data_IF_982213587822
#
_entry.id   IF_982213587822
#
_cell.length_a   1.000
_cell.length_b   1.000
_cell.length_c   1.000
_cell.angle_alpha   90.00
_cell.angle_beta   90.00
_cell.angle_gamma   90.00
#
_symmetry.space_group_name_H-M   'P 1'
#
loop_
_entity.id
_entity.type
_entity.pdbx_description
1 polymer ?
#
# COMPACT_ATOMS: atom_id res chain seq x y z
N UNK A 1 -32.45 62.03 -76.04
CA UNK A 1 -32.40 60.38 -75.77
C UNK A 1 -30.99 60.27 -75.87
N UNK A 2 -30.62 60.87 -74.68
CA UNK A 2 -28.93 60.62 -74.59
C UNK A 2 -28.96 60.05 -72.86
N UNK A 3 -29.77 60.90 -71.80
CA UNK A 3 -29.83 60.92 -70.18
C UNK A 3 -30.33 59.67 -69.96
N UNK A 4 -31.29 58.85 -70.97
CA UNK A 4 -31.24 57.83 -70.52
C UNK A 4 -30.61 56.42 -70.68
N UNK A 5 -29.39 56.10 -71.38
CA UNK A 5 -28.57 55.14 -72.29
C UNK A 5 -27.84 55.39 -70.50
N UNK A 6 -27.62 56.45 -69.74
CA UNK A 6 -26.17 56.61 -68.80
C UNK A 6 -26.89 55.88 -67.43
N UNK A 7 -27.87 56.49 -67.15
CA UNK A 7 -28.77 55.74 -65.50
C UNK A 7 -28.52 54.02 -66.00
N UNK A 8 -28.99 53.64 -67.44
CA UNK A 8 -28.94 51.93 -66.97
C UNK A 8 -27.62 51.34 -67.30
N UNK A 9 -26.82 52.29 -67.05
CA UNK A 9 -25.02 51.55 -67.23
C UNK A 9 -24.44 51.79 -66.52
N UNK A 10 -25.47 52.24 -64.99
CA UNK A 10 -24.86 52.66 -64.00
C UNK A 10 -25.15 51.86 -62.89
N UNK A 11 -26.69 51.68 -62.96
CA UNK A 11 -27.18 50.70 -62.42
C UNK A 11 -26.82 49.38 -62.48
N UNK A 12 -25.99 48.85 -63.51
CA UNK A 12 -25.86 47.39 -64.09
C UNK A 12 -24.30 47.33 -63.64
N UNK A 13 -23.94 48.38 -63.01
CA UNK A 13 -22.24 48.12 -62.62
C UNK A 13 -22.12 48.47 -61.31
N UNK A 14 -23.26 48.53 -60.40
CA UNK A 14 -23.40 48.87 -58.42
C UNK A 14 -24.20 47.38 -58.88
N UNK A 15 -25.24 46.61 -59.09
CA UNK A 15 -25.42 45.05 -59.00
C UNK A 15 -24.03 43.70 -59.38
N UNK A 16 -22.83 44.32 -59.80
CA UNK A 16 -21.87 43.82 -60.53
C UNK A 16 -21.06 43.53 -59.63
N UNK A 17 -21.50 44.96 -58.68
CA UNK A 17 -20.01 45.32 -57.73
C UNK A 17 -20.15 44.83 -56.35
N UNK A 18 -21.37 44.30 -55.89
CA UNK A 18 -22.10 43.83 -55.04
C UNK A 18 -21.77 42.35 -55.10
N UNK A 19 -21.98 41.50 -55.87
CA UNK A 19 -21.86 40.12 -56.64
C UNK A 19 -20.33 39.67 -56.08
N UNK A 20 -19.15 40.46 -56.62
CA UNK A 20 -18.37 40.47 -56.42
C UNK A 20 -17.14 39.76 -55.21
N UNK A 21 -18.12 41.18 -54.32
CA UNK A 21 -17.47 41.23 -52.86
C UNK A 21 -18.17 40.18 -52.07
N UNK A 22 -19.39 40.28 -52.66
CA UNK A 22 -19.99 39.03 -51.16
C UNK A 22 -19.30 37.31 -51.95
N UNK A 23 -19.12 36.90 -53.20
CA UNK A 23 -17.98 35.60 -53.42
C UNK A 23 -16.72 36.24 -52.48
N UNK A 24 -16.19 36.94 -52.57
CA UNK A 24 -14.78 37.26 -52.29
C UNK A 24 -14.66 36.96 -49.95
N UNK A 25 -16.01 37.41 -49.53
CA UNK A 25 -16.02 37.64 -48.36
C UNK A 25 -16.50 35.74 -47.99
N UNK A 26 -16.67 34.63 -49.20
CA UNK A 26 -17.69 33.05 -48.93
C UNK A 26 -16.07 32.33 -49.22
N UNK A 27 -15.06 32.86 -50.33
CA UNK A 27 -13.94 32.28 -50.02
C UNK A 27 -12.84 32.75 -49.19
N UNK A 28 -13.00 33.72 -48.52
CA UNK A 28 -11.67 33.83 -47.60
C UNK A 28 -12.28 33.20 -46.09
N UNK A 29 -13.87 33.16 -45.82
CA UNK A 29 -14.74 32.23 -44.56
C UNK A 29 -14.17 31.12 -44.75
N UNK A 30 -14.01 30.05 -45.96
CA UNK A 30 -14.10 28.93 -46.24
C UNK A 30 -12.05 28.70 -46.19
N UNK A 31 -11.00 29.64 -46.43
CA UNK A 31 -9.85 29.04 -46.31
C UNK A 31 -9.55 29.71 -45.07
N UNK A 32 -10.20 30.09 -44.08
CA UNK A 32 -10.06 30.26 -42.41
C UNK A 32 -10.38 28.89 -41.83
N UNK A 33 -11.54 28.40 -42.33
CA UNK A 33 -11.79 27.19 -41.82
C UNK A 33 -11.00 26.00 -41.93
N UNK A 34 -10.74 26.47 -43.06
CA UNK A 34 -9.89 24.82 -43.58
C UNK A 34 -8.62 24.54 -42.84
N UNK A 35 -8.32 25.81 -42.60
CA UNK A 35 -6.88 26.21 -41.48
C UNK A 35 -6.85 25.89 -40.29
N UNK A 36 -8.30 26.23 -39.72
CA UNK A 36 -8.40 26.28 -38.16
C UNK A 36 -8.60 24.34 -38.25
N UNK A 37 -8.97 23.81 -38.89
CA UNK A 37 -9.67 22.21 -38.97
C UNK A 37 -8.32 21.53 -39.07
N UNK A 38 -7.17 22.07 -40.03
CA UNK A 38 -6.05 21.16 -40.11
C UNK A 38 -5.07 21.44 -38.89
N UNK A 39 -5.15 22.98 -38.31
CA UNK A 39 -4.38 22.60 -36.75
C UNK A 39 -4.98 22.28 -35.58
N UNK A 40 -6.23 22.05 -35.57
CA UNK A 40 -6.99 21.43 -34.78
C UNK A 40 -6.43 19.61 -34.86
N UNK A 41 -6.37 19.33 -36.34
CA UNK A 41 -6.02 17.67 -36.36
C UNK A 41 -4.74 17.58 -35.88
N UNK A 42 -3.35 18.42 -35.94
CA UNK A 42 -2.43 18.44 -35.67
C UNK A 42 -2.34 18.41 -34.12
N UNK A 43 -2.96 19.40 -32.98
CA UNK A 43 -2.96 19.77 -31.89
C UNK A 43 -3.32 18.63 -31.30
N UNK A 44 -4.71 17.68 -31.60
CA UNK A 44 -5.37 16.47 -31.54
C UNK A 44 -3.89 14.96 -31.96
N UNK A 45 -3.50 14.90 -32.71
CA UNK A 45 -2.25 13.93 -33.24
C UNK A 45 -1.35 14.15 -31.91
N UNK A 46 -0.66 15.37 -31.81
CA UNK A 46 0.08 15.99 -30.70
C UNK A 46 0.04 15.18 -29.34
N UNK A 47 -1.15 15.34 -28.80
CA UNK A 47 -2.02 15.29 -27.86
C UNK A 47 -2.04 13.51 -27.92
N UNK A 48 -2.76 13.05 -29.13
CA UNK A 48 -2.72 11.85 -28.76
C UNK A 48 -1.27 11.10 -28.79
N UNK A 49 -0.24 11.78 -29.54
CA UNK A 49 1.29 11.20 -29.10
C UNK A 49 2.03 11.61 -27.74
N UNK A 50 1.72 12.38 -27.43
CA UNK A 50 1.94 13.04 -25.76
C UNK A 50 1.31 11.46 -24.50
N UNK A 51 -0.24 11.71 -25.30
CA UNK A 51 -0.83 10.49 -24.15
C UNK A 51 -0.59 9.04 -23.97
N UNK A 52 -0.09 8.76 -25.42
CA UNK A 52 0.59 7.00 -25.83
C UNK A 52 2.02 7.32 -25.22
N UNK A 53 2.96 7.92 -25.13
CA UNK A 53 4.14 8.48 -24.87
C UNK A 53 4.22 8.11 -22.99
N UNK A 54 3.48 9.55 -22.53
CA UNK A 54 2.96 9.12 -21.41
C UNK A 54 2.25 7.80 -20.50
N UNK A 55 1.74 7.12 -21.36
CA UNK A 55 0.73 5.98 -21.09
C UNK A 55 1.88 4.04 -21.18
N UNK A 56 3.23 4.80 -22.37
CA UNK A 56 3.85 4.14 -22.42
C UNK A 56 4.93 3.90 -21.50
N UNK A 57 5.97 5.14 -21.20
CA UNK A 57 6.32 5.77 -19.92
C UNK A 57 5.70 4.92 -18.37
N UNK A 58 4.66 5.48 -18.05
CA UNK A 58 4.11 4.78 -17.20
C UNK A 58 3.95 3.11 -16.49
N UNK A 59 3.64 2.77 -18.29
CA UNK A 59 3.59 1.03 -18.63
C UNK A 59 5.16 0.48 -17.89
N UNK A 60 5.86 1.25 -18.83
CA UNK A 60 7.70 0.95 -18.51
C UNK A 60 8.06 1.31 -17.27
N UNK A 61 7.66 2.27 -16.66
CA UNK A 61 7.64 2.11 -15.22
C UNK A 61 7.93 1.04 -14.22
N UNK A 62 6.02 1.10 -14.32
CA UNK A 62 5.60 -0.26 -13.59
C UNK A 62 6.20 -1.84 -14.00
N UNK A 63 6.62 -1.95 -15.38
CA UNK A 63 6.85 -2.80 -15.86
C UNK A 63 8.60 -3.13 -15.22
N UNK A 64 9.65 -1.63 -15.00
CA UNK A 64 10.75 -1.76 -14.51
C UNK A 64 10.97 -1.03 -13.03
N UNK A 65 9.84 -1.40 -12.37
CA UNK A 65 9.80 -1.10 -11.12
C UNK A 65 9.30 -3.13 -10.40
N UNK A 66 8.37 -3.73 -11.15
CA UNK A 66 8.33 -5.22 -11.19
C UNK A 66 10.19 -6.30 -11.50
N UNK A 67 10.67 -5.51 -12.42
CA UNK A 67 11.97 -6.11 -12.46
C UNK A 67 12.94 -5.39 -12.06
N UNK A 68 13.05 -4.33 -11.29
CA UNK A 68 14.01 -4.13 -9.91
C UNK A 68 13.98 -5.15 -8.92
N UNK A 69 15.34 -5.89 -8.26
CA UNK A 69 14.79 -6.73 -7.32
C UNK A 69 15.01 -5.98 -6.23
N UNK A 70 13.84 -6.19 -5.58
CA UNK A 70 13.30 -5.45 -4.63
C UNK A 70 14.12 -5.18 -3.01
N UNK A 71 15.29 -4.46 -2.97
CA UNK A 71 16.56 -4.61 -2.18
C UNK A 71 15.55 -4.89 -0.94
N UNK A 72 15.98 -6.04 -0.27
CA UNK A 72 15.09 -6.41 1.36
C UNK A 72 16.25 -5.33 1.89
N UNK A 73 15.06 -4.93 3.06
CA UNK A 73 15.57 -3.63 4.34
C UNK A 73 16.12 -4.87 5.32
N UNK A 74 17.17 -4.95 5.96
CA UNK A 74 16.79 -5.20 7.63
C UNK A 74 15.58 -4.43 8.26
N UNK A 75 14.77 -4.84 8.51
CA UNK A 75 13.70 -4.48 9.78
C UNK A 75 12.42 -4.63 9.06
N UNK A 76 12.77 -5.16 7.15
CA UNK A 76 11.41 -5.17 6.64
C UNK A 76 10.67 -6.60 6.96
N UNK A 77 8.88 -6.74 6.74
CA UNK A 77 8.25 -7.90 6.94
C UNK A 77 8.07 -8.68 5.90
N UNK A 78 8.27 -9.30 5.29
CA UNK A 78 8.11 -10.01 3.99
C UNK A 78 7.21 -11.15 3.64
N UNK A 79 6.76 -11.82 2.69
CA UNK A 79 5.78 -13.04 2.77
C UNK A 79 7.18 -14.19 2.07
N UNK A 80 6.83 -15.01 2.45
CA UNK A 80 8.00 -16.27 2.26
C UNK A 80 7.23 -17.13 2.21
N UNK A 81 7.39 -18.64 1.15
CA UNK A 81 6.67 -19.54 0.84
C UNK A 81 7.03 -20.61 1.41
N UNK A 82 7.06 -21.63 2.44
CA UNK A 82 7.48 -22.97 3.00
C UNK A 82 8.33 -23.46 2.19
N UNK A 83 9.34 -24.26 1.57
CA UNK A 83 9.63 -25.40 0.49
C UNK A 83 9.49 -26.73 1.20
N UNK A 84 10.03 -26.70 2.40
CA UNK A 84 10.36 -27.83 2.68
C UNK A 84 10.14 -27.67 4.65
N UNK A 85 9.86 -28.68 5.42
CA UNK A 85 9.62 -28.63 6.75
C UNK A 85 10.40 -29.54 7.38
N UNK A 86 11.55 -29.40 8.16
CA UNK A 86 12.06 -30.43 9.01
C UNK A 86 12.15 -29.87 10.42
N UNK A 87 12.12 -31.52 11.42
CA UNK A 87 11.89 -30.80 12.88
C UNK A 87 12.42 -29.92 13.40
N UNK A 88 14.14 -29.46 13.00
CA UNK A 88 14.55 -28.44 13.73
C UNK A 88 14.23 -27.27 13.16
N UNK A 89 13.40 -26.58 12.23
CA UNK A 89 13.13 -25.50 11.30
C UNK A 89 12.87 -25.94 9.56
N UNK A 90 12.35 -24.73 9.17
CA UNK A 90 12.20 -24.79 7.63
C UNK A 90 12.54 -24.09 6.57
N UNK A 91 12.43 -24.87 5.40
CA UNK A 91 13.33 -23.80 4.31
C UNK A 91 12.32 -23.26 3.57
N UNK A 92 12.50 -21.67 3.35
CA UNK A 92 11.99 -20.96 3.46
C UNK A 92 12.12 -20.00 2.02
N UNK A 93 11.22 -19.64 0.86
CA UNK A 93 11.53 -19.37 -0.27
C UNK A 93 11.20 -17.61 -0.15
N UNK A 94 11.53 -16.71 -0.39
CA UNK A 94 11.00 -15.26 -0.40
C UNK A 94 11.13 -14.73 -2.30
N UNK A 95 11.03 -15.25 -3.17
CA UNK A 95 11.41 -15.07 -4.25
C UNK A 95 12.51 -14.79 -4.64
N UNK A 96 13.77 -15.24 -3.93
CA UNK A 96 15.40 -14.86 -4.47
C UNK A 96 15.64 -16.05 -4.84
N UNK A 97 17.05 -16.27 -5.30
CA UNK A 97 17.91 -17.01 -6.11
C UNK A 97 17.77 -17.97 -4.69
N UNK A 98 18.12 -17.91 -3.63
CA UNK A 98 18.37 -18.50 -2.63
C UNK A 98 17.56 -19.08 -1.59
N UNK A 99 16.77 -19.91 -0.98
CA UNK A 99 16.36 -20.52 -0.02
C UNK A 99 17.10 -20.16 1.51
N UNK A 100 16.26 -19.69 2.21
CA UNK A 100 16.74 -19.70 3.65
C UNK A 100 16.13 -20.21 4.64
N UNK A 101 17.21 -21.17 5.46
CA UNK A 101 16.73 -21.91 6.55
C UNK A 101 16.17 -20.82 8.15
N UNK A 102 15.11 -21.56 8.18
CA UNK A 102 14.90 -20.78 9.32
C UNK A 102 14.52 -21.76 10.90
N UNK A 103 15.36 -21.49 11.52
CA UNK A 103 15.40 -22.43 12.58
C UNK A 103 14.08 -22.74 13.85
N UNK A 104 13.79 -23.26 14.35
CA UNK A 104 12.35 -23.25 14.87
C UNK A 104 12.46 -22.45 16.32
N UNK A 105 13.32 -22.21 17.05
CA UNK A 105 13.65 -20.64 17.64
C UNK A 105 12.96 -19.78 17.28
N UNK A 106 13.16 -19.63 16.07
CA UNK A 106 12.55 -18.64 15.13
C UNK A 106 10.79 -18.53 14.25
N UNK A 107 10.97 -19.84 14.46
CA UNK A 107 9.35 -20.04 13.90
C UNK A 107 8.44 -19.60 15.30
N UNK A 108 8.39 -20.08 16.41
CA UNK A 108 7.13 -19.80 17.43
C UNK A 108 7.74 -19.01 18.95
N UNK A 109 6.93 -18.44 19.32
CA UNK A 109 7.49 -18.45 20.83
C UNK A 109 6.38 -19.48 21.29
N UNK A 110 6.03 -20.26 21.04
CA UNK A 110 5.79 -21.44 21.78
C UNK A 110 7.00 -22.78 21.96
N UNK A 111 6.90 -23.14 23.29
CA UNK A 111 7.44 -24.60 23.11
C UNK A 111 7.18 -25.98 21.99
N UNK A 112 7.26 -25.89 20.83
CA UNK A 112 6.99 -26.91 20.11
C UNK A 112 7.85 -28.23 19.91
N UNK A 113 7.66 -29.01 19.30
CA UNK A 113 8.97 -30.75 19.91
C UNK A 113 9.34 -30.74 18.17
N UNK A 114 8.46 -29.78 16.91
CA UNK A 114 8.63 -30.14 15.73
C UNK A 114 8.19 -28.67 15.16
N UNK A 115 8.56 -28.84 13.97
CA UNK A 115 8.32 -26.93 13.22
C UNK A 115 6.81 -27.55 12.32
N UNK A 116 6.96 -28.71 11.95
CA UNK A 116 5.85 -29.22 10.86
C UNK A 116 4.05 -29.10 11.96
N UNK A 117 4.51 -28.37 13.22
CA UNK A 117 2.78 -27.98 14.30
C UNK A 117 2.53 -26.50 13.89
N UNK A 118 3.99 -25.60 13.62
CA UNK A 118 3.89 -24.39 13.69
C UNK A 118 3.53 -24.00 11.65
N UNK A 119 4.08 -24.55 10.79
CA UNK A 119 4.33 -24.67 9.46
C UNK A 119 3.96 -25.44 8.62
N UNK A 120 3.50 -25.79 7.50
CA UNK A 120 3.40 -26.61 6.70
C UNK A 120 3.62 -26.52 5.32
N UNK A 121 4.10 -27.37 4.35
CA UNK A 121 5.05 -27.23 3.04
C UNK A 121 4.16 -26.40 2.21
N UNK A 122 4.60 -24.72 1.33
CA UNK A 122 3.68 -24.62 0.61
C UNK A 122 2.79 -23.60 1.22
N UNK A 123 2.56 -23.64 2.52
CA UNK A 123 2.21 -22.33 3.14
C UNK A 123 3.19 -21.03 2.80
N UNK A 124 2.07 -19.82 2.71
CA UNK A 124 2.64 -18.70 2.66
C UNK A 124 2.61 -17.77 4.39
N UNK A 125 3.76 -17.55 4.72
CA UNK A 125 4.30 -16.78 6.18
C UNK A 125 4.67 -15.76 6.32
N UNK A 126 4.82 -14.82 7.00
CA UNK A 126 5.44 -13.60 6.87
C UNK A 126 6.73 -13.40 7.89
N UNK A 127 7.82 -13.48 7.49
CA UNK A 127 8.61 -13.61 8.06
C UNK A 127 9.67 -12.11 8.68
N UNK A 128 10.34 -11.40 8.93
CA UNK A 128 10.91 -10.37 9.62
C UNK A 128 12.51 -10.46 8.76
N UNK A 129 12.95 -9.25 8.25
CA UNK A 129 14.68 -9.70 7.81
C UNK A 129 15.07 -9.11 9.29
N UNK A 130 16.05 -9.94 9.58
CA UNK A 130 16.72 -9.80 11.00
C UNK A 130 17.72 -9.16 10.03
N UNK A 131 18.63 -9.77 9.73
CA UNK A 131 19.59 -9.47 9.06
C UNK A 131 19.83 -10.04 7.53
N UNK A 132 20.41 -8.35 6.16
CA UNK A 132 20.79 -9.00 5.08
C UNK A 132 21.76 -9.08 4.77
N UNK A 133 21.73 -10.42 4.56
CA UNK A 133 23.28 -10.32 3.57
C UNK A 133 24.90 -10.25 4.30
N UNK A 134 25.68 -11.43 4.34
CA UNK A 134 26.98 -10.83 4.11
C UNK A 134 27.74 -11.89 3.06
N UNK A 135 29.09 -11.59 2.44
CA UNK A 135 29.46 -12.33 1.10
C UNK A 135 29.01 -13.45 0.72
N UNK A 136 28.13 -14.37 1.59
CA UNK A 136 27.80 -15.49 1.23
C UNK A 136 26.56 -16.23 1.13
N UNK A 137 25.54 -15.17 1.58
CA UNK A 137 24.09 -15.23 0.92
C UNK A 137 23.22 -15.37 2.42
N UNK A 138 24.26 -15.17 3.56
CA UNK A 138 23.20 -16.06 4.33
C UNK A 138 22.44 -14.60 5.07
N UNK A 139 20.92 -14.97 4.99
CA UNK A 139 20.16 -14.28 5.14
C UNK A 139 19.59 -14.48 6.28
N UNK A 140 18.90 -14.02 7.23
CA UNK A 140 18.58 -14.45 8.62
C UNK A 140 17.04 -14.03 9.09
N UNK A 141 15.93 -14.88 8.89
CA UNK A 141 14.64 -14.10 9.02
C UNK A 141 13.90 -15.15 9.81
N UNK A 142 13.23 -14.37 10.47
CA UNK A 142 12.04 -14.90 11.73
C UNK A 142 10.58 -14.31 11.37
N UNK A 143 10.08 -15.78 11.83
CA UNK A 143 8.56 -15.47 11.90
C UNK A 143 8.16 -15.19 12.90
N UNK A 144 8.75 -15.57 14.22
CA UNK A 144 8.19 -14.73 15.56
C UNK A 144 8.31 -13.57 15.58
N UNK A 145 9.47 -12.78 15.10
CA UNK A 145 9.39 -10.84 15.06
C UNK A 145 8.76 -10.83 14.26
N UNK A 146 8.10 -11.37 13.08
CA UNK A 146 7.43 -10.50 12.34
C UNK A 146 6.09 -10.66 13.07
N UNK A 147 5.58 -11.77 13.76
CA UNK A 147 4.03 -11.48 14.36
C UNK A 147 4.36 -10.58 15.36
N UNK A 148 5.01 -10.55 15.97
CA UNK A 148 5.91 -9.33 17.61
C UNK A 148 5.28 -8.27 16.70
N UNK A 149 5.86 -7.56 15.39
CA UNK A 149 6.10 -6.12 14.94
C UNK A 149 4.42 -6.32 14.25
N UNK A 150 3.58 -7.57 14.02
CA UNK A 150 2.39 -6.74 13.30
C UNK A 150 1.35 -7.08 14.32
N UNK A 151 1.69 -7.93 15.91
CA UNK A 151 1.14 -7.44 17.17
C UNK A 151 1.21 -5.59 17.43
N UNK A 152 2.37 -5.14 17.71
CA UNK A 152 2.92 -3.87 17.71
C UNK A 152 2.25 -2.75 17.16
N UNK A 153 1.59 -3.48 15.69
CA UNK A 153 1.37 -2.36 15.05
C UNK A 153 0.13 -2.37 15.39
N UNK A 154 -0.51 -3.55 15.45
CA UNK A 154 -2.31 -3.43 15.73
C UNK A 154 -2.49 -2.81 17.22
N UNK A 155 -1.46 -2.64 18.05
CA UNK A 155 -1.48 -2.80 19.52
C UNK A 155 -1.68 -0.76 19.60
N UNK A 156 -0.80 -0.48 18.51
CA UNK A 156 -0.49 0.95 18.27
C UNK A 156 -1.83 1.36 17.60
N UNK A 157 -2.00 0.72 16.66
CA UNK A 157 -3.20 1.37 15.76
C UNK A 157 -5.07 1.57 17.27
N UNK A 158 -4.42 0.41 17.74
CA UNK A 158 -6.23 0.66 18.77
C UNK A 158 -5.72 1.36 20.08
N UNK A 159 -4.22 1.54 20.17
CA UNK A 159 -4.04 2.89 21.08
C UNK A 159 -4.81 4.61 20.51
N UNK A 160 -4.39 4.61 19.22
CA UNK A 160 -4.33 5.75 18.49
C UNK A 160 -6.04 5.58 18.26
N UNK A 161 -6.63 4.83 17.96
CA UNK A 161 -8.47 4.38 17.83
C UNK A 161 -8.57 4.37 19.00
N UNK A 162 -8.65 4.61 20.18
CA UNK A 162 -8.92 4.29 21.67
C UNK A 162 -9.82 3.27 21.68
N UNK A 163 -9.74 1.72 20.77
CA UNK A 163 -10.58 0.80 20.51
C UNK A 163 -10.20 0.26 21.58
N UNK A 164 -11.49 -0.79 22.43
CA UNK A 164 -11.33 -2.11 23.16
C UNK A 164 -10.55 -3.23 22.84
N UNK A 165 -9.68 -3.84 23.19
CA UNK A 165 -9.07 -5.16 22.60
C UNK A 165 -9.27 -6.10 23.78
N UNK A 166 -9.80 -7.38 23.46
CA UNK A 166 -9.59 -8.60 24.74
C UNK A 166 -8.18 -9.20 24.95
N UNK A 167 -7.71 -9.18 25.74
CA UNK A 167 -6.99 -9.71 26.84
C UNK A 167 -7.19 -10.95 27.81
N UNK A 168 -6.12 -11.86 28.25
CA UNK A 168 -6.20 -12.39 29.16
C UNK A 168 -5.35 -12.48 30.09
N UNK A 169 -5.70 -12.78 30.88
CA UNK A 169 -4.85 -12.68 32.32
C UNK A 169 -3.69 -13.65 32.40
N UNK A 170 -2.69 -13.88 32.13
CA UNK A 170 -1.41 -14.65 32.64
C UNK A 170 -1.22 -14.99 33.81
N UNK A 171 -0.79 -13.96 34.63
CA UNK A 171 -0.09 -13.68 35.97
C UNK A 171 -0.27 -12.67 36.88
N UNK A 172 -0.17 -13.15 37.91
CA UNK A 172 -0.60 -11.66 39.42
C UNK A 172 0.49 -11.36 39.90
N UNK A 173 1.30 -10.22 39.19
CA UNK A 173 2.42 -9.29 40.11
C UNK A 173 2.02 -8.36 41.67
N UNK A 174 3.03 -8.13 41.70
CA UNK A 174 3.02 -7.37 43.53
C UNK A 174 1.99 -5.68 43.01
N UNK A 175 2.32 -5.07 41.71
CA UNK A 175 1.27 -4.48 41.41
C UNK A 175 0.24 -4.07 40.49
N UNK A 176 -0.03 -5.65 39.89
CA UNK A 176 -1.26 -5.69 39.22
C UNK A 176 -1.11 -7.01 38.79
N UNK A 177 -1.65 -7.08 37.30
CA UNK A 177 -1.67 -8.43 36.61
C UNK A 177 -0.90 -7.88 35.34
N UNK A 178 -0.75 -9.00 34.67
CA UNK A 178 0.13 -9.54 33.31
C UNK A 178 -0.99 -9.74 32.46
N UNK A 179 -1.76 -9.14 31.58
CA UNK A 179 -2.31 -9.36 30.41
C UNK A 179 -1.55 -9.69 29.36
N UNK A 180 -2.14 -10.81 28.50
CA UNK A 180 -1.84 -11.47 27.26
C UNK A 180 -2.96 -10.70 26.31
N UNK A 181 -2.54 -9.63 25.05
CA UNK A 181 -2.64 -9.10 24.30
C UNK A 181 -1.92 -9.75 23.16
N UNK A 182 -1.34 -10.46 22.85
CA UNK A 182 -0.43 -10.91 22.01
C UNK A 182 1.31 -10.81 22.39
N UNK A 183 1.57 -10.00 23.30
CA UNK A 183 2.42 -9.02 23.95
C UNK A 183 1.70 -9.02 25.24
N UNK A 184 2.86 -9.54 26.59
CA UNK A 184 2.95 -9.22 27.65
C UNK A 184 2.74 -7.93 27.88
N UNK A 185 1.31 -7.01 28.52
CA UNK A 185 1.02 -5.89 28.93
C UNK A 185 0.87 -6.29 30.81
N UNK A 186 1.14 -5.18 31.10
CA UNK A 186 0.84 -4.67 32.79
C UNK A 186 -0.64 -3.84 32.78
N UNK A 187 -1.56 -4.70 33.74
CA UNK A 187 -2.75 -4.22 33.75
C UNK A 187 -2.77 -3.35 35.17
N UNK A 188 -2.86 -2.21 35.98
CA UNK A 188 -2.64 -2.14 37.13
C UNK A 188 -3.90 -1.98 38.27
N UNK A 189 -3.78 -2.86 39.39
CA UNK A 189 -5.13 -3.02 40.13
C UNK A 189 -5.99 -2.04 40.41
N UNK A 190 -5.57 -0.71 40.10
CA UNK A 190 -6.78 0.48 40.14
C UNK A 190 -7.34 0.45 38.93
N UNK A 191 -7.03 -0.11 38.17
CA UNK A 191 -7.94 -0.45 36.38
C UNK A 191 -8.84 -1.13 36.66
N UNK A 192 -8.74 -2.39 37.50
CA UNK A 192 -9.52 -3.33 37.39
C UNK A 192 -10.95 -3.64 37.48
N UNK A 193 -11.43 -2.59 38.67
CA UNK A 193 -13.07 -3.06 38.84
C UNK A 193 -13.12 -1.23 39.55
N UNK A 194 -14.41 -0.92 39.30
CA UNK A 194 -14.62 0.44 39.75
C UNK A 194 -14.37 0.06 41.75
N UNK A 195 -14.85 -1.13 42.22
CA UNK A 195 -14.70 -1.50 43.19
C UNK A 195 -13.47 -2.19 43.93
N UNK A 196 -12.65 -1.04 45.28
CA UNK A 196 -11.79 -1.66 45.83
C UNK A 196 -11.10 -3.51 45.28
N UNK A 197 -10.58 -3.90 44.67
CA UNK A 197 -10.45 -5.30 44.19
C UNK A 197 -9.14 -5.70 45.82
N UNK A 198 -9.38 -6.25 46.25
CA UNK A 198 -9.07 -6.86 47.59
C UNK A 198 -8.14 -7.77 46.88
N UNK A 199 -6.46 -7.72 47.53
CA UNK A 199 -5.26 -9.07 47.27
C UNK A 199 -5.94 -10.22 47.26
N UNK A 200 -6.83 -10.68 47.49
CA UNK A 200 -7.22 -11.78 47.53
C UNK A 200 -7.81 -12.68 46.30
N UNK A 201 -8.80 -11.50 45.94
CA UNK A 201 -9.38 -12.09 44.81
C UNK A 201 -8.69 -11.94 43.49
N UNK A 202 -8.04 -11.25 43.36
CA UNK A 202 -6.60 -10.93 41.85
C UNK A 202 -6.48 -12.78 41.03
N UNK A 203 -6.35 -13.85 42.10
CA UNK A 203 -5.98 -15.18 41.22
C UNK A 203 -7.08 -15.57 40.47
N UNK A 204 -8.39 -15.35 40.83
CA UNK A 204 -9.39 -15.32 40.31
C UNK A 204 -10.00 -14.67 39.13
N UNK A 205 -9.03 -14.09 38.93
CA UNK A 205 -8.93 -13.34 37.47
C UNK A 205 -8.03 -13.95 36.44
N UNK A 206 -7.46 -14.42 36.81
CA UNK A 206 -6.31 -15.60 36.28
C UNK A 206 -6.63 -16.25 34.79
N UNK A 207 -6.58 -16.48 33.42
CA UNK A 207 -7.08 -17.25 32.83
C UNK A 207 -8.73 -16.83 32.45
N UNK A 208 -9.00 -15.53 32.72
CA UNK A 208 -10.58 -15.00 31.98
C UNK A 208 -9.90 -13.93 31.27
N UNK A 209 -10.42 -13.63 30.29
CA UNK A 209 -10.45 -12.48 29.18
C UNK A 209 -11.51 -11.45 29.22
N UNK A 210 -11.12 -10.20 29.10
CA UNK A 210 -11.68 -8.65 29.42
C UNK A 210 -11.37 -7.76 28.65
N UNK A 211 -12.32 -7.21 28.47
CA UNK A 211 -12.11 -6.05 27.21
C UNK A 211 -11.25 -4.88 28.36
N UNK A 212 -10.13 -4.63 27.83
CA UNK A 212 -9.03 -3.74 27.88
C UNK A 212 -8.96 -2.56 26.89
N UNK A 213 -8.26 -1.47 27.41
CA UNK A 213 -7.81 0.07 26.40
C UNK A 213 -6.65 0.29 26.83
N UNK A 214 -6.09 0.67 25.47
CA UNK A 214 -4.60 1.23 26.19
C UNK A 214 -4.65 2.16 26.29
N UNK A 215 -3.53 2.59 27.92
CA UNK A 215 -4.01 3.92 28.53
C UNK A 215 -2.17 4.74 28.05
N UNK A 216 -1.73 3.78 28.12
CA UNK A 216 -0.41 4.12 27.97
C UNK A 216 0.84 3.05 26.92
N UNK A 217 1.44 3.74 25.74
CA UNK A 217 2.12 2.87 24.80
C UNK A 217 3.29 3.32 24.70
N UNK A 218 4.20 2.50 25.22
CA UNK A 218 5.70 2.55 25.40
C UNK A 218 6.42 1.85 24.54
N UNK A 219 7.61 1.89 24.29
CA UNK A 219 8.03 0.98 23.02
C UNK A 219 9.76 1.61 23.71
N UNK A 220 10.16 0.89 24.39
CA UNK A 220 11.17 0.87 24.84
C UNK A 220 12.35 -0.13 23.46
N UNK A 221 13.42 0.83 22.79
CA UNK A 221 13.67 0.06 21.86
C UNK A 221 15.16 0.57 22.22
#
# INVERSE_FOLDING_TARGET
>A
MEERKEELEEQAKEEVVEEKEETKEEEVKEEEKSGEEEIRNIIKEIEEEETKEGENEESLRKITEDYLPKRLRKGEIIKAMVVKVDDDGALVSIGRKSETFVPLKELTRTKVSSAKEVVHEGEEIDVYVVRTEGAMGDLVLSKRRADYEKVWRKLKEAYDNQEPLEGEITKVVKGGLLIDLGIPAFLPRTQLELDIVRRKDLPNYVGKKFPVKIIEFDREI
#
